data_IF_665895438833
#
_entry.id   IF_665895438833
#
_cell.length_a   1.000
_cell.length_b   1.000
_cell.length_c   1.000
_cell.angle_alpha   90.00
_cell.angle_beta   90.00
_cell.angle_gamma   90.00
#
_symmetry.space_group_name_H-M   'P 1'
#
loop_
_entity.id
_entity.type
_entity.pdbx_description
1 polymer ?
#
# COMPACT_ATOMS: atom_id res chain seq x y z
N UNK A 1 -8.97 56.27 88.66
CA UNK A 1 -9.49 54.75 88.26
C UNK A 1 -9.59 55.14 86.97
N UNK A 2 -8.78 54.78 86.19
CA UNK A 2 -8.40 54.95 84.19
C UNK A 2 -8.81 53.75 83.78
N UNK A 3 -9.81 53.88 83.15
CA UNK A 3 -9.65 52.34 82.52
C UNK A 3 -8.83 52.49 80.80
N UNK A 4 -8.07 51.62 80.71
CA UNK A 4 -7.60 51.27 79.37
C UNK A 4 -8.04 50.74 78.42
N UNK A 5 -7.90 51.65 77.35
CA UNK A 5 -9.00 50.94 75.93
C UNK A 5 -7.96 50.07 75.03
N UNK A 6 -7.96 48.73 75.09
CA UNK A 6 -7.25 47.57 74.34
C UNK A 6 -7.94 48.13 72.91
N UNK A 7 -6.89 48.62 71.72
CA UNK A 7 -7.24 48.40 70.54
C UNK A 7 -6.97 47.09 70.00
N UNK A 8 -8.03 46.11 69.45
CA UNK A 8 -7.25 45.50 68.61
C UNK A 8 -7.37 45.71 67.23
N UNK A 9 -6.27 45.85 66.22
CA UNK A 9 -5.98 45.65 65.29
C UNK A 9 -6.32 44.39 64.61
N UNK A 10 -7.09 44.29 63.87
CA UNK A 10 -7.08 43.19 62.51
C UNK A 10 -6.87 43.47 61.42
N UNK A 11 -5.49 42.09 61.68
CA UNK A 11 -4.73 42.03 60.28
C UNK A 11 -5.43 41.26 59.18
N UNK A 12 -6.02 42.05 58.48
CA UNK A 12 -6.77 41.08 57.02
C UNK A 12 -5.71 40.47 56.44
N UNK A 13 -5.65 38.91 56.47
CA UNK A 13 -4.48 38.07 55.26
C UNK A 13 -5.43 37.94 54.07
N UNK A 14 -5.09 38.92 53.00
CA UNK A 14 -5.70 38.79 52.02
C UNK A 14 -4.90 37.40 50.96
N UNK A 15 -5.58 36.58 51.38
CA UNK A 15 -5.17 35.23 50.42
C UNK A 15 -5.77 35.33 48.97
N UNK A 16 -4.06 35.52 48.24
CA UNK A 16 -4.33 35.43 46.99
C UNK A 16 -3.93 34.08 45.97
N UNK A 17 -5.35 33.87 45.20
CA UNK A 17 -5.55 31.97 44.99
C UNK A 17 -4.40 32.78 43.38
N UNK A 18 -3.56 32.28 43.42
CA UNK A 18 -2.37 32.38 42.24
C UNK A 18 -3.14 31.22 41.73
N UNK A 19 -3.79 30.99 40.38
CA UNK A 19 -4.33 30.45 39.51
C UNK A 19 -3.10 29.77 38.66
N UNK A 20 -2.71 29.03 38.97
CA UNK A 20 -1.52 28.34 37.26
C UNK A 20 -2.54 27.58 36.65
N UNK A 21 -2.43 28.81 35.53
CA UNK A 21 -3.33 27.82 34.20
C UNK A 21 -1.92 26.80 33.68
N UNK A 22 -2.49 25.55 33.34
CA UNK A 22 -1.47 24.68 33.09
C UNK A 22 -1.84 24.78 31.44
N UNK A 23 -1.07 25.48 30.84
CA UNK A 23 -1.01 25.47 29.40
C UNK A 23 -0.71 24.02 28.58
N UNK A 24 -2.27 23.26 28.57
CA UNK A 24 -1.74 22.02 27.79
C UNK A 24 -1.30 22.37 26.38
N UNK A 25 -0.24 22.45 25.71
CA UNK A 25 0.47 22.51 24.91
C UNK A 25 0.29 21.54 24.16
N UNK A 26 -0.85 21.20 22.78
CA UNK A 26 -1.56 20.08 22.70
C UNK A 26 -0.13 19.79 21.49
N UNK A 27 0.89 18.76 21.22
CA UNK A 27 1.63 18.36 20.45
C UNK A 27 1.11 17.98 19.49
N UNK A 28 0.56 18.86 18.15
CA UNK A 28 0.32 18.06 17.15
C UNK A 28 1.10 17.07 16.64
N UNK A 29 0.13 16.00 16.63
CA UNK A 29 1.43 15.24 16.02
C UNK A 29 1.84 15.24 14.81
N UNK A 30 3.26 15.22 14.10
CA UNK A 30 3.68 15.10 12.95
C UNK A 30 3.60 13.97 13.04
N UNK A 31 2.18 13.78 11.53
CA UNK A 31 2.41 12.57 10.55
C UNK A 31 3.89 12.41 10.38
N UNK A 32 4.34 11.24 10.22
CA UNK A 32 5.86 10.95 9.46
C UNK A 32 5.51 11.64 7.73
N UNK A 33 6.52 11.96 7.50
CA UNK A 33 6.38 12.64 6.18
C UNK A 33 6.03 11.34 5.08
N UNK A 34 5.17 12.11 4.40
CA UNK A 34 4.51 10.99 3.20
C UNK A 34 5.90 10.54 1.92
N UNK A 35 5.99 9.11 1.87
CA UNK A 35 7.02 8.74 1.04
C UNK A 35 7.29 9.60 -0.26
N UNK A 36 8.93 10.19 -0.42
CA UNK A 36 9.14 10.79 -1.88
C UNK A 36 8.63 10.06 -2.96
N UNK A 37 7.23 11.14 -3.63
CA UNK A 37 7.17 10.01 -5.53
C UNK A 37 8.54 9.37 -6.17
N UNK A 38 8.58 8.16 -6.73
CA UNK A 38 9.46 7.54 -7.61
C UNK A 38 9.75 8.61 -8.28
N UNK A 39 11.20 9.09 -8.14
CA UNK A 39 12.08 9.35 -9.28
C UNK A 39 12.27 8.36 -10.24
N UNK A 40 12.32 9.15 -12.10
CA UNK A 40 12.60 8.08 -12.95
C UNK A 40 14.04 7.65 -13.03
N UNK A 41 13.89 6.24 -13.22
CA UNK A 41 15.27 5.66 -13.06
C UNK A 41 15.55 4.20 -14.41
N UNK A 42 17.08 3.95 -14.35
CA UNK A 42 16.80 2.62 -14.56
C UNK A 42 17.14 1.35 -13.75
N UNK A 43 16.29 -0.13 -13.64
CA UNK A 43 16.20 -1.07 -12.81
C UNK A 43 16.98 -1.93 -13.73
N UNK A 44 18.34 -1.99 -13.65
CA UNK A 44 19.24 -2.74 -14.58
C UNK A 44 18.55 -4.44 -13.99
N UNK A 45 18.63 -5.40 -15.08
CA UNK A 45 17.41 -6.44 -14.21
C UNK A 45 18.40 -7.45 -13.79
N UNK A 46 19.71 -7.38 -13.65
CA UNK A 46 20.77 -8.16 -12.68
C UNK A 46 20.85 -7.27 -11.34
N UNK A 47 20.51 -6.25 -11.22
CA UNK A 47 20.50 -5.90 -9.83
C UNK A 47 19.53 -6.05 -9.44
N UNK A 48 17.97 -6.66 -9.81
CA UNK A 48 16.83 -6.63 -8.83
C UNK A 48 16.95 -7.57 -8.19
N UNK A 49 16.25 -7.93 -7.28
CA UNK A 49 16.53 -8.81 -5.60
C UNK A 49 15.70 -9.89 -6.28
N UNK A 50 16.49 -11.13 -6.38
CA UNK A 50 15.28 -12.61 -6.74
C UNK A 50 14.90 -13.10 -5.89
N UNK A 51 14.03 -13.20 -5.53
CA UNK A 51 13.17 -14.34 -4.19
C UNK A 51 12.69 -15.59 -4.70
N UNK A 52 12.92 -16.44 -4.82
CA UNK A 52 12.56 -18.14 -4.95
C UNK A 52 11.51 -18.46 -4.43
N UNK A 53 10.66 -18.84 -4.77
CA UNK A 53 8.94 -18.94 -4.07
C UNK A 53 8.62 -20.76 -4.16
N UNK A 54 8.08 -21.58 -4.23
CA UNK A 54 7.68 -22.79 -4.01
C UNK A 54 7.07 -23.16 -5.59
N UNK A 55 6.98 -22.33 -6.57
CA UNK A 55 6.78 -22.35 -7.91
C UNK A 55 7.64 -21.85 -9.20
N UNK A 56 8.60 -21.32 -8.84
CA UNK A 56 9.64 -20.52 -9.53
C UNK A 56 10.13 -19.24 -8.57
N UNK A 57 10.25 -17.93 -8.84
CA UNK A 57 10.70 -16.98 -8.53
C UNK A 57 10.31 -15.46 -9.03
N UNK A 58 10.27 -14.43 -8.25
CA UNK A 58 10.00 -13.32 -8.28
C UNK A 58 10.92 -12.13 -8.12
N UNK A 59 11.14 -11.27 -9.27
CA UNK A 59 11.86 -9.78 -9.06
C UNK A 59 10.86 -8.68 -8.95
N UNK A 60 10.97 -8.25 -7.55
CA UNK A 60 10.79 -7.22 -7.34
C UNK A 60 10.99 -5.75 -8.29
N UNK A 61 10.76 -4.76 -8.72
CA UNK A 61 11.01 -3.54 -9.14
C UNK A 61 10.87 -2.26 -8.49
N UNK A 62 9.66 -2.15 -8.14
CA UNK A 62 9.49 -0.82 -7.39
C UNK A 62 7.99 -1.25 -6.82
N UNK A 63 7.78 -0.66 -5.39
CA UNK A 63 6.31 -0.23 -4.86
C UNK A 63 6.26 0.92 -4.43
N UNK A 64 6.00 2.04 -5.08
CA UNK A 64 6.21 2.91 -4.39
C UNK A 64 4.93 4.12 -5.29
N UNK A 65 4.81 5.62 -4.21
CA UNK A 65 3.60 6.54 -4.65
C UNK A 65 4.77 7.07 -5.57
N UNK A 66 3.86 7.66 -6.91
CA UNK A 66 4.71 8.74 -8.22
C UNK A 66 3.44 9.93 -7.80
N UNK A 67 4.00 10.83 -8.80
CA UNK A 67 3.16 12.15 -8.72
C UNK A 67 1.98 12.14 -8.87
N UNK A 68 1.73 11.12 -9.80
CA UNK A 68 0.32 10.86 -10.53
C UNK A 68 -0.80 9.91 -9.68
N UNK A 69 -0.24 8.77 -9.10
CA UNK A 69 -1.10 7.78 -8.78
C UNK A 69 -0.45 7.29 -6.77
N UNK A 70 -1.80 6.97 -6.13
CA UNK A 70 -1.14 6.76 -4.82
C UNK A 70 -0.35 5.37 -4.61
N UNK A 71 -0.54 4.33 -5.78
CA UNK A 71 0.53 3.16 -5.89
C UNK A 71 1.05 3.19 -7.06
N UNK A 72 2.50 2.76 -7.27
CA UNK A 72 2.77 1.88 -8.39
C UNK A 72 3.26 0.94 -8.19
N UNK A 73 3.15 -0.21 -8.23
CA UNK A 73 3.55 -1.52 -7.99
C UNK A 73 4.40 -2.15 -9.49
N UNK A 74 5.81 -2.79 -9.46
CA UNK A 74 6.22 -3.30 -10.30
C UNK A 74 6.88 -4.86 -10.09
N UNK A 75 6.80 -5.75 -10.72
CA UNK A 75 7.64 -7.00 -10.67
C UNK A 75 7.53 -7.91 -11.88
N UNK A 76 8.95 -8.59 -11.64
CA UNK A 76 8.49 -9.79 -12.72
C UNK A 76 8.29 -11.34 -12.26
N UNK A 77 7.58 -12.01 -12.37
CA UNK A 77 7.38 -13.31 -11.92
C UNK A 77 7.95 -14.11 -13.05
N UNK A 78 8.46 -15.34 -12.86
CA UNK A 78 8.74 -16.37 -13.74
C UNK A 78 8.36 -17.65 -13.04
N UNK A 79 7.61 -18.58 -13.49
CA UNK A 79 6.58 -19.84 -13.27
C UNK A 79 7.19 -20.89 -13.84
N UNK A 80 7.18 -22.34 -12.94
CA UNK A 80 7.18 -23.36 -13.59
C UNK A 80 6.28 -23.75 -14.36
N UNK A 81 6.87 -24.83 -15.25
CA UNK A 81 5.74 -25.18 -15.89
C UNK A 81 4.34 -26.31 -15.08
N UNK A 82 3.13 -25.59 -15.71
CA UNK A 82 2.19 -26.40 -15.08
C UNK A 82 1.57 -25.91 -13.44
N UNK A 83 2.73 -24.76 -12.90
CA UNK A 83 2.54 -24.28 -12.05
C UNK A 83 1.52 -22.52 -11.82
N UNK A 84 1.31 -22.44 -10.90
CA UNK A 84 0.43 -21.66 -10.62
C UNK A 84 1.14 -20.40 -9.41
N UNK A 85 1.38 -19.14 -9.62
CA UNK A 85 2.25 -18.52 -8.69
C UNK A 85 1.54 -18.00 -7.37
N UNK A 86 0.43 -18.11 -7.16
CA UNK A 86 -0.85 -18.41 -6.23
C UNK A 86 -1.57 -18.69 -6.38
N UNK A 87 -2.70 -18.89 -5.25
CA UNK A 87 -4.32 -19.17 -5.67
C UNK A 87 -4.62 -17.82 -6.16
N UNK A 88 -6.36 -18.01 -6.97
CA UNK A 88 -6.65 -16.95 -7.37
C UNK A 88 -7.32 -15.98 -6.61
N UNK A 89 -7.55 -15.16 -6.77
CA UNK A 89 -7.49 -13.68 -5.23
C UNK A 89 -8.31 -12.26 -6.23
N UNK A 90 -8.28 -11.54 -5.22
CA UNK A 90 -9.42 -10.15 -5.32
C UNK A 90 -8.49 -8.81 -4.63
N UNK A 91 -8.20 -7.75 -5.75
CA UNK A 91 -7.77 -6.81 -4.78
C UNK A 91 -7.92 -5.39 -5.54
N UNK A 92 -8.16 -4.28 -4.39
CA UNK A 92 -8.86 -2.85 -5.22
C UNK A 92 -8.21 -2.13 -6.40
N UNK A 93 -6.56 -2.74 -6.50
CA UNK A 93 -5.61 -2.09 -7.81
C UNK A 93 -6.48 -2.57 -8.95
N UNK A 94 -5.84 -2.10 -9.33
CA UNK A 94 -6.08 -2.17 -11.38
C UNK A 94 -4.53 -3.08 -11.71
N UNK A 95 -4.56 -4.16 -12.24
CA UNK A 95 -2.80 -4.98 -12.98
C UNK A 95 -3.31 -5.29 -14.17
N UNK A 96 -2.19 -4.87 -14.99
CA UNK A 96 -1.78 -5.36 -15.82
C UNK A 96 -0.64 -6.44 -15.98
N UNK A 97 -0.92 -7.71 -17.10
CA UNK A 97 0.41 -8.09 -16.94
C UNK A 97 0.91 -8.23 -18.78
N UNK A 98 2.20 -8.23 -18.97
CA UNK A 98 2.90 -8.83 -20.02
C UNK A 98 3.38 -9.91 -20.40
N UNK A 99 2.95 -10.87 -20.79
CA UNK A 99 3.83 -12.00 -20.79
C UNK A 99 5.26 -12.04 -22.05
N UNK A 100 5.86 -12.24 -21.03
CA UNK A 100 7.52 -12.76 -21.78
C UNK A 100 8.10 -13.95 -22.01
N UNK A 101 7.53 -14.58 -21.76
CA UNK A 101 7.97 -15.89 -22.28
C UNK A 101 7.03 -16.70 -21.83
N UNK A 102 6.80 -17.94 -22.99
CA UNK A 102 6.18 -19.04 -22.16
C UNK A 102 4.12 -18.46 -22.61
N UNK A 103 3.45 -19.68 -22.18
CA UNK A 103 2.22 -19.25 -22.17
C UNK A 103 1.39 -19.74 -20.49
N UNK A 104 0.52 -18.13 -20.46
CA UNK A 104 0.03 -18.30 -19.21
C UNK A 104 -1.88 -18.49 -19.67
N UNK A 105 -1.99 -19.02 -18.54
CA UNK A 105 -3.62 -19.59 -18.53
C UNK A 105 -4.02 -18.10 -17.24
N UNK A 106 -4.89 -17.36 -18.25
CA UNK A 106 -5.75 -16.42 -17.22
C UNK A 106 -7.31 -16.77 -16.48
N UNK A 107 -7.54 -16.95 -15.89
CA UNK A 107 -8.50 -17.23 -15.44
C UNK A 107 -8.98 -15.81 -14.39
N UNK A 108 -10.29 -15.44 -14.87
CA UNK A 108 -11.14 -13.64 -14.92
C UNK A 108 -12.41 -14.49 -14.47
N UNK A 109 -12.61 -14.28 -13.35
CA UNK A 109 -14.62 -14.59 -12.68
C UNK A 109 -14.95 -16.07 -13.20
N UNK A 110 -13.78 -16.49 -13.39
CA UNK A 110 -14.53 -18.10 -13.84
C UNK A 110 -13.85 -18.85 -15.21
N UNK A 111 -13.79 -18.04 -15.84
CA UNK A 111 -13.71 -17.83 -17.37
C UNK A 111 -11.85 -17.92 -17.73
N UNK A 112 -11.67 -19.10 -18.14
CA UNK A 112 -9.81 -19.31 -18.55
C UNK A 112 -9.66 -18.96 -19.79
N UNK A 113 -8.38 -17.96 -20.21
CA UNK A 113 -8.08 -17.56 -21.53
C UNK A 113 -6.63 -17.65 -21.82
N UNK A 114 -5.73 -18.48 -22.61
CA UNK A 114 -4.60 -18.52 -22.99
C UNK A 114 -4.09 -17.38 -23.46
N UNK A 115 -2.49 -16.95 -23.01
CA UNK A 115 -2.02 -15.99 -23.09
C UNK A 115 -0.87 -16.44 -23.95
N UNK A 116 -0.53 -16.54 -25.03
CA UNK A 116 1.00 -16.63 -25.35
C UNK A 116 2.19 -15.40 -24.90
N UNK A 117 2.99 -15.81 -25.09
CA UNK A 117 4.38 -14.70 -25.21
C UNK A 117 3.78 -13.34 -25.82
N UNK A 118 3.63 -11.97 -25.72
CA UNK A 118 3.95 -11.24 -26.35
C UNK A 118 2.31 -10.56 -25.86
N UNK A 119 1.62 -11.16 -25.35
CA UNK A 119 -0.15 -11.20 -24.85
C UNK A 119 -0.17 -9.99 -23.76
N UNK A 120 -1.39 -9.23 -24.05
CA UNK A 120 -1.64 -8.00 -22.75
C UNK A 120 -2.77 -9.13 -21.81
N UNK A 121 -2.65 -8.91 -20.33
CA UNK A 121 -3.54 -8.90 -19.73
C UNK A 121 -4.15 -7.98 -19.16
N UNK A 122 -5.19 -7.38 -18.94
CA UNK A 122 -5.70 -6.40 -17.74
C UNK A 122 -6.46 -7.38 -16.47
N UNK A 123 -6.62 -7.11 -15.80
CA UNK A 123 -7.80 -7.54 -14.47
C UNK A 123 -8.13 -6.47 -13.84
N UNK A 124 -9.15 -6.26 -14.02
CA UNK A 124 -9.90 -4.87 -13.56
C UNK A 124 -9.85 -4.67 -11.95
N UNK A 125 -9.96 -3.97 -11.30
CA UNK A 125 -10.09 -3.72 -9.74
C UNK A 125 -11.41 -4.44 -9.18
N UNK A 126 -10.49 -5.50 -8.28
CA UNK A 126 -12.02 -6.01 -7.81
C UNK A 126 -12.44 -7.82 -8.63
N UNK A 127 -11.80 -7.85 -9.72
CA UNK A 127 -12.40 -9.30 -10.02
C UNK A 127 -11.66 -10.17 -9.79
N UNK A 128 -12.18 -11.21 -9.44
CA UNK A 128 -11.38 -12.89 -8.89
C UNK A 128 -10.76 -12.67 -10.15
N UNK A 129 -9.51 -13.14 -9.79
CA UNK A 129 -7.94 -13.22 -11.33
C UNK A 129 -7.26 -14.25 -10.45
N UNK A 130 -6.35 -15.23 -11.68
CA UNK A 130 -5.01 -16.25 -11.34
C UNK A 130 -4.63 -16.38 -12.52
N UNK A 131 -3.37 -16.55 -12.41
CA UNK A 131 -2.83 -17.02 -13.78
C UNK A 131 -1.74 -18.56 -13.05
N UNK A 132 -1.59 -19.20 -14.63
CA UNK A 132 -1.06 -20.30 -13.52
C UNK A 132 -0.31 -20.53 -15.42
N UNK A 133 0.85 -21.19 -15.15
CA UNK A 133 1.79 -21.35 -16.50
C UNK A 133 1.02 -22.70 -17.21
N UNK A 134 0.76 -22.37 -18.84
CA UNK A 134 -0.26 -23.16 -19.00
C UNK A 134 0.49 -24.26 -19.98
N UNK A 135 2.05 -23.90 -20.32
CA UNK A 135 2.96 -24.45 -21.23
C UNK A 135 4.09 -25.57 -20.25
N UNK A 136 4.85 -26.19 -21.03
CA UNK A 136 5.38 -27.30 -20.72
C UNK A 136 6.92 -27.37 -20.28
N UNK A 137 7.25 -25.18 -20.52
CA UNK A 137 8.62 -24.97 -20.40
C UNK A 137 8.40 -24.08 -18.51
N UNK A 138 8.93 -23.27 -18.63
CA UNK A 138 9.13 -21.98 -17.82
C UNK A 138 8.03 -20.56 -18.29
N UNK A 139 7.32 -20.39 -17.87
CA UNK A 139 7.01 -18.67 -18.45
C UNK A 139 6.82 -17.93 -17.29
N UNK A 140 7.25 -16.19 -18.10
CA UNK A 140 7.64 -15.03 -17.28
C UNK A 140 6.97 -14.12 -17.94
N UNK A 141 6.31 -13.50 -16.66
CA UNK A 141 5.33 -12.07 -17.08
C UNK A 141 6.14 -11.15 -16.30
N UNK A 142 5.57 -9.80 -16.76
CA UNK A 142 6.12 -8.52 -15.96
C UNK A 142 4.67 -7.89 -15.65
N UNK A 143 4.72 -7.79 -14.31
CA UNK A 143 2.99 -7.10 -13.68
C UNK A 143 3.38 -6.00 -13.59
N UNK A 144 2.15 -4.93 -13.63
CA UNK A 144 2.03 -3.22 -13.40
C UNK A 144 0.85 -3.40 -12.52
N UNK A 145 1.10 -2.87 -11.34
CA UNK A 145 -0.40 -2.61 -10.61
C UNK A 145 -0.24 -1.38 -10.25
N UNK A 146 -1.49 -0.68 -10.23
CA UNK A 146 -1.53 0.56 -9.73
C UNK A 146 -3.28 1.29 -9.28
N UNK A 147 -3.18 2.08 -8.46
CA UNK A 147 -4.06 2.78 -7.51
C UNK A 147 -4.24 4.17 -7.80
N UNK A 148 -5.09 4.76 -8.32
CA UNK A 148 -5.47 6.12 -8.71
C UNK A 148 -5.61 7.16 -7.34
N UNK A 149 -5.40 8.26 -7.09
CA UNK A 149 -6.04 9.29 -6.35
C UNK A 149 -7.39 9.59 -6.11
N UNK A 150 -8.23 8.87 -5.10
CA UNK A 150 -9.27 9.81 -4.84
C UNK A 150 -10.21 8.28 -5.70
N UNK A 151 -9.54 7.08 -6.46
CA UNK A 151 -10.93 6.63 -7.04
C UNK A 151 -10.47 4.70 -6.34
N UNK A 152 -11.80 4.26 -5.16
CA UNK A 152 -11.65 3.10 -4.78
C UNK A 152 -12.24 2.61 -6.21
N UNK A 153 -11.79 1.38 -6.63
CA UNK A 153 -12.22 -0.02 -7.18
C UNK A 153 -13.85 -0.34 -6.41
N UNK A 154 -14.54 -0.81 -6.86
CA UNK A 154 -15.83 -1.64 -6.37
C UNK A 154 -15.29 -2.27 -5.30
N UNK A 155 -16.39 -2.14 -4.15
CA UNK A 155 -15.86 -3.12 -2.99
C UNK A 155 -16.56 -4.40 -3.47
N UNK A 156 -15.69 -5.16 -2.74
CA UNK A 156 -16.34 -6.95 -3.00
C UNK A 156 -17.93 -7.09 -2.83
N UNK A 157 -18.47 -7.85 -3.74
CA UNK A 157 -19.91 -7.73 -3.77
C UNK A 157 -20.59 -6.54 -3.95
N UNK A 158 -20.17 -5.20 -4.71
CA UNK A 158 -20.92 -4.31 -5.20
C UNK A 158 -20.57 -5.28 -6.96
N UNK A 159 -22.16 -4.24 -7.00
CA UNK A 159 -22.58 -4.26 -8.76
C UNK A 159 -21.63 -3.37 -9.23
N UNK A 160 -21.10 -3.55 -10.78
CA UNK A 160 -20.68 -2.38 -11.37
C UNK A 160 -21.79 -1.65 -11.90
#
# INVERSE_FOLDING_TARGET
MTRREISFLVLGLMAGAIATGTVVSSARAQGSPSPAPLASGVYAWDSLPVEKTANGERRAIFDSVTATVDRLETHVTTIDAGKASHAAHKHPDEELVYVREGVIEATINGVAQRAPAGSVILFASNDLHGMRNAGDTRASYFVLRWTSPGKEGPKPGGSR
#
